data_IF_181238660939
#
_entry.id   IF_181238660939
#
_cell.length_a   1.000
_cell.length_b   1.000
_cell.length_c   1.000
_cell.angle_alpha   90.00
_cell.angle_beta   90.00
_cell.angle_gamma   90.00
#
_symmetry.space_group_name_H-M   'P 1'
#
loop_
_entity.id
_entity.type
_entity.pdbx_description
1 polymer ?
#
# COMPACT_ATOMS: atom_id res chain seq x y z
N UNK A 1 -51.72 53.32 -79.15
CA UNK A 1 -51.55 51.54 -79.60
C UNK A 1 -50.41 51.10 -79.29
N UNK A 2 -50.86 50.25 -78.67
CA UNK A 2 -49.85 48.70 -77.73
C UNK A 2 -49.17 48.93 -76.30
N UNK A 3 -49.81 48.62 -75.38
CA UNK A 3 -50.36 47.33 -74.73
C UNK A 3 -49.20 46.84 -73.65
N UNK A 4 -50.40 47.38 -72.87
CA UNK A 4 -49.65 46.90 -71.01
C UNK A 4 -49.54 45.40 -71.11
N UNK A 5 -48.36 44.91 -70.82
CA UNK A 5 -48.36 43.29 -69.81
C UNK A 5 -47.99 43.95 -68.38
N UNK A 6 -48.60 43.47 -67.58
CA UNK A 6 -48.74 43.06 -66.21
C UNK A 6 -47.55 41.99 -66.29
N UNK A 7 -46.85 41.68 -65.15
CA UNK A 7 -46.19 40.72 -65.03
C UNK A 7 -46.46 40.97 -63.34
N UNK A 8 -46.67 39.53 -62.58
CA UNK A 8 -46.99 39.52 -61.44
C UNK A 8 -45.74 39.13 -60.70
N UNK A 9 -45.20 39.80 -60.26
CA UNK A 9 -44.30 39.51 -59.03
C UNK A 9 -44.20 38.48 -58.16
N UNK A 10 -43.91 37.31 -58.18
CA UNK A 10 -43.54 35.77 -57.10
C UNK A 10 -42.92 36.35 -55.98
N UNK A 11 -43.24 36.65 -54.69
CA UNK A 11 -41.98 36.37 -53.71
C UNK A 11 -41.63 35.40 -52.88
N UNK A 12 -40.50 34.93 -53.62
CA UNK A 12 -40.08 33.82 -52.53
C UNK A 12 -39.58 33.77 -51.42
N UNK A 13 -40.47 33.63 -50.56
CA UNK A 13 -39.90 33.45 -48.93
C UNK A 13 -39.15 32.49 -49.02
N UNK A 14 -37.24 32.46 -48.54
CA UNK A 14 -36.89 31.86 -48.52
C UNK A 14 -36.46 31.09 -46.83
N UNK A 15 -37.25 30.43 -46.42
CA UNK A 15 -37.25 30.18 -45.10
C UNK A 15 -35.76 29.26 -44.62
N UNK A 16 -34.83 29.80 -44.18
CA UNK A 16 -34.00 29.31 -43.52
C UNK A 16 -33.59 28.62 -42.13
N UNK A 17 -34.29 27.19 -42.45
CA UNK A 17 -34.54 26.39 -41.03
C UNK A 17 -33.07 26.06 -40.39
N UNK A 18 -32.62 26.91 -39.33
CA UNK A 18 -31.53 26.49 -38.58
C UNK A 18 -31.71 25.25 -37.73
N UNK A 19 -30.92 24.22 -38.10
CA UNK A 19 -31.12 22.96 -37.51
C UNK A 19 -29.88 23.38 -36.62
N UNK A 20 -30.43 23.26 -35.63
CA UNK A 20 -29.63 23.57 -34.17
C UNK A 20 -29.09 21.91 -33.52
N UNK A 21 -27.74 21.46 -34.13
CA UNK A 21 -27.67 20.19 -33.56
C UNK A 21 -27.04 20.24 -32.18
N UNK A 22 -28.07 20.16 -31.23
CA UNK A 22 -27.59 19.73 -29.86
C UNK A 22 -27.34 18.52 -29.73
N UNK A 23 -25.44 18.52 -29.68
CA UNK A 23 -24.90 17.50 -29.55
C UNK A 23 -24.78 16.99 -27.94
N UNK A 24 -25.85 15.93 -27.65
CA UNK A 24 -25.72 15.67 -26.54
C UNK A 24 -24.68 14.86 -26.20
N UNK A 25 -23.78 15.38 -25.83
CA UNK A 25 -21.88 14.57 -24.80
C UNK A 25 -22.81 14.23 -23.75
N UNK A 26 -23.04 12.49 -24.27
CA UNK A 26 -23.13 11.70 -23.06
C UNK A 26 -21.97 11.62 -22.68
N UNK A 27 -21.75 12.31 -21.07
CA UNK A 27 -20.46 11.68 -20.26
C UNK A 27 -20.96 10.38 -19.72
N UNK A 28 -20.86 9.46 -20.12
CA UNK A 28 -20.44 8.59 -19.29
C UNK A 28 -19.75 8.38 -18.11
N UNK A 29 -20.17 8.07 -16.91
CA UNK A 29 -19.97 8.01 -16.16
C UNK A 29 -18.37 7.34 -15.73
N UNK A 30 -17.30 7.90 -15.69
CA UNK A 30 -16.26 6.99 -15.39
C UNK A 30 -16.26 5.96 -14.50
N UNK A 31 -16.28 4.98 -14.59
CA UNK A 31 -16.48 3.86 -13.46
C UNK A 31 -15.10 3.83 -12.91
N UNK A 32 -14.56 4.62 -11.91
CA UNK A 32 -13.24 4.88 -11.03
C UNK A 32 -12.88 3.27 -11.12
N UNK A 33 -11.99 2.69 -11.31
CA UNK A 33 -11.74 1.80 -11.64
C UNK A 33 -11.50 1.37 -9.88
N UNK A 34 -12.04 0.23 -8.90
CA UNK A 34 -11.99 0.02 -8.06
C UNK A 34 -10.53 -0.44 -7.67
N UNK A 35 -9.64 -0.01 -6.91
CA UNK A 35 -8.52 -0.79 -6.17
C UNK A 35 -8.50 -2.22 -6.58
N UNK A 36 -7.49 -3.16 -6.45
CA UNK A 36 -8.25 -4.60 -6.43
C UNK A 36 -6.80 -4.92 -4.98
N UNK A 37 -7.52 -5.70 -3.79
CA UNK A 37 -6.62 -6.20 -2.76
C UNK A 37 -5.03 -6.00 -3.42
N UNK A 38 -3.95 -5.76 -2.79
CA UNK A 38 -2.41 -6.57 -3.42
C UNK A 38 -2.20 -7.17 -2.24
N UNK A 39 -2.10 -7.99 -2.48
CA UNK A 39 -1.10 -9.04 -1.22
C UNK A 39 0.13 -8.76 -0.73
N UNK A 40 0.70 -8.38 0.18
CA UNK A 40 1.79 -8.24 0.41
C UNK A 40 2.53 -9.89 1.80
N UNK A 41 1.30 -10.32 1.92
CA UNK A 41 1.56 -11.06 2.96
C UNK A 41 -0.02 -12.15 3.28
N UNK A 42 -0.26 -13.28 2.70
CA UNK A 42 -1.65 -13.88 3.39
C UNK A 42 -1.41 -15.26 4.22
N UNK A 43 -0.52 -16.09 3.71
CA UNK A 43 0.41 -17.61 4.02
C UNK A 43 1.42 -17.95 3.23
N UNK A 44 2.41 -18.53 3.60
CA UNK A 44 3.15 -18.97 3.49
C UNK A 44 2.83 -20.10 1.78
N UNK A 45 3.96 -19.85 1.11
CA UNK A 45 3.20 -20.18 -0.54
C UNK A 45 2.25 -19.61 -1.14
N UNK A 46 1.48 -18.91 -0.63
CA UNK A 46 0.99 -17.96 -1.11
C UNK A 46 1.54 -16.80 -2.38
N UNK A 47 1.12 -16.10 -3.29
CA UNK A 47 1.15 -14.86 -4.27
C UNK A 47 2.21 -13.77 -3.48
N UNK A 48 2.56 -14.10 -2.19
CA UNK A 48 3.17 -13.01 -1.83
C UNK A 48 3.98 -12.23 -2.76
N UNK A 49 3.65 -10.68 -2.63
CA UNK A 49 4.43 -10.16 -3.79
C UNK A 49 5.68 -9.36 -3.15
N UNK A 50 5.96 -9.53 -1.89
CA UNK A 50 6.97 -8.62 -1.31
C UNK A 50 7.78 -9.70 -0.22
N UNK A 51 9.03 -9.40 -0.46
CA UNK A 51 9.82 -10.74 0.31
C UNK A 51 10.27 -10.03 1.67
N UNK A 52 10.34 -10.97 2.89
CA UNK A 52 10.98 -10.25 4.05
C UNK A 52 12.21 -10.26 4.45
N UNK A 53 13.02 -9.78 3.39
CA UNK A 53 14.37 -9.81 3.33
C UNK A 53 15.56 -8.25 3.63
N UNK A 54 14.91 -7.39 3.93
CA UNK A 54 15.40 -6.21 4.31
C UNK A 54 15.70 -5.85 6.02
N UNK A 55 16.27 -6.78 6.14
CA UNK A 55 17.19 -6.73 7.88
C UNK A 55 17.80 -5.67 8.30
N UNK A 56 17.42 -5.00 9.55
CA UNK A 56 17.75 -3.94 9.92
C UNK A 56 18.11 -3.91 11.75
N UNK A 57 19.62 -3.37 11.74
CA UNK A 57 20.28 -2.77 11.19
C UNK A 57 21.29 -4.36 10.61
N UNK A 58 20.74 -5.47 11.19
CA UNK A 58 21.11 -6.83 10.49
C UNK A 58 20.06 -7.79 11.17
N UNK A 59 20.36 -9.08 10.44
CA UNK A 59 19.34 -9.99 11.40
C UNK A 59 19.33 -10.71 12.08
N UNK A 60 20.58 -10.84 12.85
CA UNK A 60 21.19 -11.31 14.26
C UNK A 60 20.39 -11.45 15.50
N UNK A 61 19.65 -10.59 15.12
CA UNK A 61 18.72 -10.27 16.49
C UNK A 61 17.18 -10.34 16.05
N UNK A 62 17.14 -11.01 14.96
CA UNK A 62 15.66 -11.27 14.63
C UNK A 62 15.54 -12.89 14.01
N UNK A 63 14.67 -13.79 14.65
CA UNK A 63 14.04 -15.02 14.32
C UNK A 63 12.54 -14.69 13.79
N UNK A 64 12.31 -15.24 12.69
CA UNK A 64 11.46 -14.92 11.89
C UNK A 64 10.74 -16.29 11.30
N UNK A 65 9.58 -16.96 11.70
CA UNK A 65 9.10 -17.67 10.65
C UNK A 65 7.67 -17.28 9.94
N UNK A 66 7.91 -17.37 8.63
CA UNK A 66 6.80 -17.00 8.26
C UNK A 66 5.43 -17.98 7.64
N UNK A 67 6.01 -19.52 8.24
CA UNK A 67 4.94 -20.44 8.58
C UNK A 67 4.63 -20.87 9.66
N UNK A 68 4.59 -19.94 10.16
CA UNK A 68 4.29 -20.18 11.54
C UNK A 68 2.12 -20.46 11.76
N UNK A 69 1.97 -21.71 12.17
CA UNK A 69 0.46 -22.29 12.47
C UNK A 69 -0.37 -22.05 13.53
N UNK A 70 0.48 -21.93 14.31
CA UNK A 70 -0.19 -21.85 15.68
C UNK A 70 -1.10 -20.62 16.18
N UNK A 71 -2.73 -20.75 16.38
CA UNK A 71 -3.38 -19.54 16.72
C UNK A 71 -2.86 -18.00 15.57
N UNK A 72 -3.10 -18.87 14.20
CA UNK A 72 -3.15 -17.56 13.33
C UNK A 72 -4.18 -17.10 13.05
N UNK A 73 -4.50 -15.90 12.45
CA UNK A 73 -5.96 -14.89 12.60
C UNK A 73 -6.94 -15.62 11.30
N UNK A 74 -6.05 -15.57 10.49
CA UNK A 74 -6.54 -16.03 9.47
C UNK A 74 -5.92 -17.37 8.73
N UNK A 75 -6.76 -18.07 7.43
CA UNK A 75 -6.19 -19.39 6.80
C UNK A 75 -4.92 -20.38 7.79
N UNK A 76 -3.71 -20.63 6.55
CA UNK A 76 -3.15 -21.66 6.56
C UNK A 76 -1.48 -21.72 8.01
N UNK A 77 -1.18 -20.25 7.69
CA UNK A 77 -0.25 -19.58 8.39
C UNK A 77 -0.08 -18.05 8.64
N UNK A 78 0.47 -17.56 9.44
CA UNK A 78 1.19 -16.38 9.80
C UNK A 78 2.53 -16.39 10.01
N UNK A 79 3.11 -15.14 10.43
CA UNK A 79 4.21 -14.78 10.37
C UNK A 79 4.51 -14.83 12.22
N UNK A 80 5.63 -15.40 12.58
CA UNK A 80 5.70 -15.33 14.29
C UNK A 80 7.31 -14.58 13.84
N UNK A 81 7.27 -13.60 14.91
CA UNK A 81 8.34 -12.87 14.93
C UNK A 81 8.76 -12.77 16.61
N UNK A 82 10.46 -13.02 16.05
CA UNK A 82 11.30 -13.22 18.32
C UNK A 82 12.32 -12.08 17.50
N UNK A 83 12.31 -10.75 18.37
CA UNK A 83 13.23 -9.91 18.62
C UNK A 83 13.97 -10.58 19.75
N UNK A 84 15.11 -10.51 19.53
CA UNK A 84 16.57 -11.20 20.83
C UNK A 84 17.01 -9.49 21.45
N UNK A 85 16.20 -8.92 22.85
CA UNK A 85 16.76 -8.58 22.99
C UNK A 85 17.95 -7.75 23.90
N UNK A 86 18.36 -9.04 24.28
CA UNK A 86 20.13 -9.77 24.13
C UNK A 86 21.10 -9.08 23.42
N UNK A 87 20.62 -8.93 21.91
CA UNK A 87 21.15 -8.16 20.82
C UNK A 87 21.55 -6.52 21.38
N UNK A 88 21.30 -5.82 22.35
CA UNK A 88 21.41 -4.80 22.81
C UNK A 88 22.50 -4.50 23.79
N UNK A 89 22.84 -5.73 24.05
CA UNK A 89 24.28 -5.95 25.15
C UNK A 89 25.45 -5.62 23.64
N UNK A 90 25.28 -5.77 22.88
CA UNK A 90 26.31 -5.45 21.39
C UNK A 90 25.55 -4.61 20.66
N UNK A 91 25.40 -3.41 21.40
CA UNK A 91 25.24 -2.19 21.16
C UNK A 91 23.74 -1.97 20.20
N UNK A 92 22.71 -3.04 20.11
CA UNK A 92 21.80 -2.61 18.79
C UNK A 92 20.31 -2.51 19.45
N UNK A 93 20.70 -1.43 19.61
CA UNK A 93 19.22 -0.95 20.37
C UNK A 93 17.73 -1.04 19.59
N UNK A 94 17.78 -1.53 18.53
CA UNK A 94 16.35 -1.87 17.68
C UNK A 94 16.56 -2.67 16.57
N UNK A 95 15.55 -3.25 16.31
CA UNK A 95 15.64 -4.08 15.03
C UNK A 95 14.59 -3.94 14.10
N UNK A 96 14.35 -4.32 13.30
CA UNK A 96 13.09 -4.03 12.29
C UNK A 96 13.82 -5.02 10.88
N UNK A 97 12.43 -5.07 10.09
CA UNK A 97 12.27 -5.95 8.64
C UNK A 97 11.85 -5.57 7.88
N UNK A 98 12.33 -4.77 6.51
CA UNK A 98 11.07 -4.47 5.46
C UNK A 98 11.17 -5.70 4.53
N UNK A 99 9.77 -5.82 3.85
CA UNK A 99 9.17 -6.49 3.13
C UNK A 99 9.72 -5.95 1.59
N UNK A 100 10.70 -6.54 0.89
CA UNK A 100 11.32 -5.80 -0.33
C UNK A 100 10.58 -6.15 -1.43
N UNK A 101 10.78 -5.51 -2.87
CA UNK A 101 11.05 -5.91 -4.33
C UNK A 101 11.42 -5.09 -5.43
N UNK A 102 12.47 -6.15 -5.62
CA UNK A 102 12.90 -7.13 -5.54
C UNK A 102 13.34 -7.29 -3.96
N UNK A 103 13.77 -9.05 -3.46
CA UNK A 103 14.66 -9.19 -2.57
C UNK A 103 15.68 -8.45 -2.19
N UNK A 104 16.36 -8.14 -1.17
CA UNK A 104 17.43 -7.03 -0.73
C UNK A 104 17.82 -6.04 -1.40
N UNK A 105 16.38 -5.40 -1.90
CA UNK A 105 16.47 -3.91 -3.21
C UNK A 105 16.36 -2.92 -2.35
N UNK A 106 17.57 -2.36 -1.94
CA UNK A 106 17.46 -1.15 -1.27
C UNK A 106 17.78 0.08 -1.78
N UNK A 107 16.64 0.40 -3.24
CA UNK A 107 16.78 1.46 -3.93
C UNK A 107 18.06 1.51 -5.06
N UNK A 108 18.86 0.53 -5.04
CA UNK A 108 19.98 0.00 -6.22
C UNK A 108 19.88 0.08 -7.44
N UNK A 109 18.34 -0.92 -7.09
CA UNK A 109 18.02 -1.16 -8.74
C UNK A 109 16.56 -1.01 -9.20
N UNK A 110 16.16 -0.93 -10.46
CA UNK A 110 14.88 -1.39 -10.23
C UNK A 110 13.92 -2.21 -10.15
N UNK A 111 12.85 -1.57 -9.31
CA UNK A 111 11.98 -2.32 -8.70
C UNK A 111 11.00 -1.74 -8.51
N UNK A 112 9.94 -2.10 -7.07
CA UNK A 112 8.74 -2.09 -6.86
C UNK A 112 7.47 -2.25 -7.34
N UNK A 113 6.38 -1.56 -6.79
CA UNK A 113 5.16 -1.76 -7.64
C UNK A 113 4.51 -0.61 -7.70
N UNK A 114 3.76 -0.39 -8.73
CA UNK A 114 2.82 0.77 -8.77
C UNK A 114 1.37 0.30 -7.99
N UNK A 115 1.35 0.96 -6.67
CA UNK A 115 -0.05 0.45 -5.57
C UNK A 115 -0.94 2.19 -5.96
N UNK A 116 -0.76 2.83 -6.76
CA UNK A 116 -1.38 3.81 -7.21
C UNK A 116 -2.98 3.49 -7.24
N UNK A 117 -3.65 4.11 -6.03
CA UNK A 117 -4.98 3.83 -6.22
C UNK A 117 -5.54 3.29 -4.53
N UNK A 118 -4.60 2.38 -3.89
CA UNK A 118 -4.82 2.21 -2.90
C UNK A 118 -4.86 3.50 -1.62
N UNK A 119 -5.71 2.78 -0.88
CA UNK A 119 -6.20 4.10 0.32
C UNK A 119 -6.00 3.74 1.86
N UNK A 120 -5.53 2.55 1.62
CA UNK A 120 -5.04 2.03 3.29
C UNK A 120 -4.11 0.79 3.07
N UNK A 121 -3.04 0.84 3.86
CA UNK A 121 -2.16 -0.41 4.14
C UNK A 121 -2.43 -1.21 5.58
N UNK A 122 -3.48 -2.71 5.41
CA UNK A 122 -4.13 -3.01 6.49
C UNK A 122 -3.23 -4.57 6.58
N UNK A 123 -3.07 -4.71 8.15
CA UNK A 123 -2.93 -6.10 8.37
C UNK A 123 -3.20 -6.53 9.91
N UNK A 124 -3.36 -7.68 10.40
CA UNK A 124 -3.57 -8.05 12.03
C UNK A 124 -2.17 -8.20 12.28
N UNK A 125 -2.56 -7.85 13.75
CA UNK A 125 -0.92 -8.30 14.56
C UNK A 125 -1.46 -8.25 16.09
N UNK A 126 -0.83 -9.44 16.67
CA UNK A 126 -0.95 -9.59 17.84
C UNK A 126 0.44 -9.48 18.94
N UNK A 127 0.30 -9.38 20.29
CA UNK A 127 1.28 -9.62 20.93
C UNK A 127 1.61 -11.54 21.65
N UNK A 128 2.57 -11.86 22.04
CA UNK A 128 2.95 -13.14 22.78
C UNK A 128 1.82 -13.32 23.91
N UNK A 129 2.24 -11.99 24.64
CA UNK A 129 2.05 -11.49 26.22
C UNK A 129 0.91 -10.71 26.13
N UNK A 130 0.62 -9.80 25.00
CA UNK A 130 0.11 -8.73 25.34
C UNK A 130 0.97 -7.65 25.79
N UNK A 131 1.44 -6.26 25.10
CA UNK A 131 1.94 -4.69 25.83
C UNK A 131 3.67 -5.31 24.90
N UNK A 132 3.56 -6.19 24.19
CA UNK A 132 4.44 -5.33 23.20
C UNK A 132 4.64 -4.08 22.37
N UNK A 133 5.95 -3.78 22.38
CA UNK A 133 5.54 -2.56 21.70
C UNK A 133 6.32 -2.49 20.59
N UNK A 134 5.56 -1.79 19.22
CA UNK A 134 6.10 -1.58 17.78
C UNK A 134 6.34 0.13 17.51
N UNK A 135 7.48 0.13 17.46
CA UNK A 135 7.40 1.88 17.30
C UNK A 135 7.42 2.12 16.51
N UNK A 136 7.40 1.13 15.29
CA UNK A 136 6.72 1.39 13.54
C UNK A 136 6.40 0.39 13.34
N UNK A 137 5.16 0.39 11.80
CA UNK A 137 5.06 0.36 11.28
C UNK A 137 4.73 1.02 10.18
N UNK A 138 5.60 0.66 8.72
CA UNK A 138 5.18 1.44 7.71
C UNK A 138 5.48 1.02 6.29
N UNK A 139 5.43 1.90 5.38
CA UNK A 139 5.55 1.06 4.50
C UNK A 139 6.18 2.14 3.11
N UNK A 140 7.22 2.21 2.01
CA UNK A 140 7.88 2.91 1.18
C UNK A 140 8.67 3.87 2.05
N UNK A 141 9.29 4.79 1.93
CA UNK A 141 10.84 5.25 2.39
C UNK A 141 12.16 4.30 2.05
N UNK A 142 12.59 3.22 1.16
CA UNK A 142 13.34 3.17 1.27
C UNK A 142 14.40 3.28 -0.21
N UNK A 143 15.48 3.15 -0.42
CA UNK A 143 16.64 4.03 -0.93
C UNK A 143 16.52 5.60 -1.21
N UNK A 144 16.25 6.56 -0.23
CA UNK A 144 16.59 7.68 -0.46
C UNK A 144 17.75 8.66 -0.79
N UNK A 145 17.95 8.91 -1.62
CA UNK A 145 19.16 9.33 -2.08
C UNK A 145 19.81 8.20 -3.01
N UNK A 146 18.99 7.63 -3.38
CA UNK A 146 19.62 6.02 -4.22
C UNK A 146 19.18 6.45 -5.93
N UNK A 147 19.19 5.78 -6.87
CA UNK A 147 19.03 5.60 -8.04
C UNK A 147 17.49 5.30 -8.64
N UNK A 148 16.73 4.47 -7.35
CA UNK A 148 15.25 3.96 -7.42
C UNK A 148 14.37 3.94 -6.19
N UNK A 149 14.83 5.30 -5.57
CA UNK A 149 13.83 5.40 -3.99
C UNK A 149 12.26 5.19 -4.30
N UNK A 150 11.75 4.97 -3.23
CA UNK A 150 10.21 4.69 -3.36
C UNK A 150 10.01 6.58 -3.48
N UNK A 151 8.38 6.14 -4.27
CA UNK A 151 8.12 7.48 -4.35
C UNK A 151 7.08 8.45 -2.79
N UNK A 152 7.23 7.41 -2.28
CA UNK A 152 6.34 8.19 -0.81
C UNK A 152 6.54 7.17 0.43
N UNK A 153 6.16 7.57 1.60
CA UNK A 153 6.56 6.68 3.01
C UNK A 153 4.76 7.11 3.53
N UNK A 154 4.38 6.45 4.13
CA UNK A 154 3.85 6.11 5.17
C UNK A 154 3.34 5.03 6.88
N UNK A 155 3.12 5.59 7.72
CA UNK A 155 3.09 4.59 8.50
C UNK A 155 2.57 5.36 10.03
N UNK A 156 2.50 4.32 10.84
CA UNK A 156 1.99 4.57 12.31
C UNK A 156 2.82 3.93 13.11
N UNK A 157 2.34 3.97 14.71
CA UNK A 157 3.38 4.32 15.59
C UNK A 157 3.55 5.39 16.91
N UNK A 158 4.10 5.20 17.86
CA UNK A 158 4.28 3.61 18.46
C UNK A 158 2.85 2.82 18.76
N UNK A 159 3.10 1.42 18.67
CA UNK A 159 1.76 0.32 19.13
C UNK A 159 1.86 -0.44 19.84
N UNK A 160 0.98 -0.23 20.64
CA UNK A 160 1.16 -1.63 21.64
C UNK A 160 0.14 -2.69 21.34
N UNK A 161 0.51 -3.96 21.21
CA UNK A 161 -0.17 -4.57 20.74
C UNK A 161 -0.56 -5.53 21.81
N UNK A 162 -1.98 -5.92 21.76
CA UNK A 162 -2.79 -6.84 22.49
C UNK A 162 -2.83 -8.13 22.45
N UNK A 163 -3.05 -9.06 23.21
CA UNK A 163 -2.60 -10.58 23.61
C UNK A 163 -3.39 -11.18 22.00
N UNK A 164 -4.70 -10.68 22.14
CA UNK A 164 -5.44 -10.96 20.81
C UNK A 164 -5.43 -10.34 19.20
N UNK A 165 -5.65 -10.75 18.28
CA UNK A 165 -5.20 -10.27 16.77
C UNK A 165 -6.69 -9.02 16.95
N UNK A 166 -5.42 -7.86 16.56
CA UNK A 166 -6.15 -6.87 16.38
C UNK A 166 -5.88 -6.07 14.72
N UNK A 167 -6.92 -6.02 14.04
CA UNK A 167 -6.61 -5.20 13.21
C UNK A 167 -5.91 -3.59 12.75
N UNK A 168 -4.68 -3.28 12.23
CA UNK A 168 -4.21 -2.07 12.23
C UNK A 168 -4.22 -1.73 10.15
N UNK A 169 -4.86 -0.44 10.36
CA UNK A 169 -4.48 0.41 8.98
C UNK A 169 -3.39 1.32 8.92
N UNK A 170 -2.63 1.71 8.04
CA UNK A 170 -2.23 3.06 7.70
C UNK A 170 -2.98 4.09 6.54
N UNK A 171 -2.64 4.83 6.73
CA UNK A 171 -3.71 5.81 5.65
C UNK A 171 -2.94 6.20 4.84
N UNK A 172 -3.26 5.89 3.44
CA UNK A 172 -2.71 6.20 2.46
C UNK A 172 -3.25 7.20 1.27
N UNK A 173 -4.15 7.91 1.77
CA UNK A 173 -4.79 9.06 0.73
C UNK A 173 -3.75 9.85 1.08
N UNK A 174 -3.25 10.36 -0.48
CA UNK A 174 -3.07 11.50 -0.59
C UNK A 174 -1.58 11.63 -1.11
N UNK A 175 -0.99 9.46 -1.10
CA UNK A 175 0.45 9.47 -0.85
C UNK A 175 0.46 9.23 -2.61
N UNK A 176 1.91 9.61 -2.59
CA UNK A 176 2.26 8.57 -3.91
C UNK A 176 3.25 7.77 -4.05
N UNK A 177 2.16 6.63 -4.29
CA UNK A 177 2.01 5.17 -4.48
C UNK A 177 2.69 4.52 -5.74
N UNK A 178 3.19 5.33 -6.98
CA UNK A 178 3.63 5.01 -8.25
C UNK A 178 5.00 4.20 -8.51
N UNK A 179 5.33 4.16 -7.33
CA UNK A 179 6.51 3.31 -6.96
C UNK A 179 7.40 2.63 -5.79
N UNK A 180 6.80 1.54 -4.91
CA UNK A 180 6.71 1.19 -3.77
C UNK A 180 7.60 -0.16 -3.88
N UNK A 181 9.22 -0.07 -3.36
CA UNK A 181 10.09 -1.67 -3.26
C UNK A 181 9.60 -1.72 -1.56
N UNK A 182 9.30 -0.74 -0.50
CA UNK A 182 9.49 -1.61 0.49
C UNK A 182 7.75 -1.30 1.04
N UNK A 183 7.45 -2.56 0.63
CA UNK A 183 5.58 -3.12 0.72
C UNK A 183 5.21 -3.26 2.31
N UNK A 184 6.12 -3.17 3.36
CA UNK A 184 5.78 -2.92 4.63
C UNK A 184 6.92 -3.51 5.59
N UNK A 185 7.18 -2.82 6.68
CA UNK A 185 8.16 -2.79 7.78
C UNK A 185 7.89 -2.64 9.23
N UNK A 186 8.45 -3.11 10.19
CA UNK A 186 8.07 -3.38 11.46
C UNK A 186 9.69 -2.55 11.95
N UNK A 187 9.73 -2.21 12.63
CA UNK A 187 10.89 -1.49 13.90
C UNK A 187 10.25 -1.49 15.79
N UNK A 188 11.25 -2.24 16.31
CA UNK A 188 11.08 -2.51 17.78
C UNK A 188 12.26 -2.19 18.00
N UNK A 189 12.30 -1.36 19.66
CA UNK A 189 13.42 -1.20 20.26
C UNK A 189 13.69 -1.88 21.79
N UNK A 190 14.29 -1.95 22.19
CA UNK A 190 14.87 -2.57 23.35
C UNK A 190 14.25 -1.61 24.54
N UNK A 191 14.47 -0.31 24.77
CA UNK A 191 13.35 0.89 25.83
C UNK A 191 12.45 0.73 25.89
N UNK A 192 11.67 0.19 24.34
CA UNK A 192 10.33 -0.27 24.76
C UNK A 192 9.77 -1.72 25.18
N UNK A 193 10.60 -2.52 24.80
CA UNK A 193 10.66 -4.06 25.36
C UNK A 193 11.69 -4.79 26.12
N UNK A 194 11.88 -4.26 27.48
CA UNK A 194 12.89 -4.34 28.30
C UNK A 194 12.82 -5.97 28.66
N UNK A 195 11.95 -6.73 28.64
CA UNK A 195 11.98 -8.34 29.14
C UNK A 195 12.14 -9.14 27.82
N UNK A 196 11.34 -9.17 26.38
CA UNK A 196 11.54 -9.21 25.01
C UNK A 196 9.93 -9.09 24.39
N UNK A 197 10.16 -9.06 23.08
CA UNK A 197 9.29 -8.93 21.61
C UNK A 197 8.87 -9.95 20.87
N UNK A 198 8.33 -10.49 21.46
CA UNK A 198 7.24 -11.54 20.70
C UNK A 198 6.23 -11.21 19.77
N UNK A 199 5.81 -11.13 18.44
CA UNK A 199 4.61 -11.05 18.03
C UNK A 199 4.47 -11.71 16.62
N UNK A 200 3.25 -11.51 15.87
CA UNK A 200 2.77 -11.92 15.45
C UNK A 200 1.75 -11.07 14.27
N UNK A 201 2.06 -11.00 12.82
CA UNK A 201 1.71 -10.71 12.04
C UNK A 201 0.74 -11.44 11.09
N UNK A 202 -0.59 -11.18 10.17
CA UNK A 202 -1.60 -11.97 9.60
C UNK A 202 -2.16 -10.82 8.52
N UNK A 203 -2.08 -11.64 7.28
CA UNK A 203 -2.74 -11.10 6.00
C UNK A 203 -2.57 -9.56 5.58
N UNK A 204 -1.23 -9.04 5.46
CA UNK A 204 -0.93 -7.87 4.90
C UNK A 204 -1.46 -7.68 3.71
N UNK A 205 -2.26 -6.47 3.47
CA UNK A 205 -2.52 -6.34 2.53
C UNK A 205 -2.79 -4.78 1.78
N UNK A 206 -2.81 -4.19 0.89
CA UNK A 206 -2.85 -2.82 0.20
C UNK A 206 -4.80 -2.98 -0.18
N UNK A 207 -5.33 -1.71 0.44
CA UNK A 207 -6.93 -1.48 -0.26
C UNK A 207 -6.92 -0.69 -0.78
#
# INVERSE_FOLDING_TARGET
MFSEKVVTGMSLYLSLLFFVFISCLAFAPAYAQTFKPFIVYQDKGSLNRFVPSGYMPTGECIKMDDAWKDNCHEAKSCIKVEYDIACSLKGRHWAGVYWLHPADNWGDRKGGYNLTGAKKLVFWARGENGGEKIAEFRLGGVGQGREYPDSDTASIGPVILPKQWKEYEIDLRGKDLSSISGGFAWIANVDDNPSSCTFYLDNIRYE
#
